data_IF_639442482243
#
_entry.id   IF_639442482243
#
_cell.length_a   1.000
_cell.length_b   1.000
_cell.length_c   1.000
_cell.angle_alpha   90.00
_cell.angle_beta   90.00
_cell.angle_gamma   90.00
#
_symmetry.space_group_name_H-M   'P 1'
#
loop_
_entity.id
_entity.type
_entity.pdbx_description
1 polymer ?
#
# COMPACT_ATOMS: atom_id res chain seq x y z
N UNK A 1 -34.51 -3.58 -43.15
CA UNK A 1 -33.25 -4.03 -41.85
C UNK A 1 -32.40 -2.75 -41.94
N UNK A 2 -32.54 -1.87 -41.32
CA UNK A 2 -31.73 -0.88 -41.21
C UNK A 2 -30.65 -0.53 -40.77
N UNK A 3 -29.86 0.30 -41.07
CA UNK A 3 -28.78 0.28 -40.99
C UNK A 3 -28.25 1.21 -39.97
N UNK A 4 -27.06 1.03 -39.41
CA UNK A 4 -26.30 1.58 -38.44
C UNK A 4 -26.06 3.20 -38.92
N UNK A 5 -25.74 3.66 -39.93
CA UNK A 5 -26.17 4.65 -40.70
C UNK A 5 -27.00 5.68 -40.83
N UNK A 6 -28.07 4.77 -40.40
CA UNK A 6 -29.86 5.65 -40.33
C UNK A 6 -30.14 5.76 -38.98
N UNK A 7 -29.24 5.84 -37.77
CA UNK A 7 -29.39 6.24 -37.02
C UNK A 7 -29.44 7.87 -36.48
N UNK A 8 -29.95 8.75 -35.51
CA UNK A 8 -29.34 9.93 -35.07
C UNK A 8 -27.78 9.74 -34.61
N UNK A 9 -26.88 11.32 -34.61
CA UNK A 9 -25.83 11.03 -34.02
C UNK A 9 -26.15 10.53 -32.37
N UNK A 10 -27.15 10.95 -31.76
CA UNK A 10 -26.80 11.13 -30.17
C UNK A 10 -27.25 9.57 -30.09
N UNK A 11 -27.72 9.07 -30.47
CA UNK A 11 -28.47 7.34 -30.58
C UNK A 11 -27.00 6.18 -31.04
N UNK A 12 -26.72 6.42 -31.93
CA UNK A 12 -25.33 6.03 -32.55
C UNK A 12 -24.40 5.81 -31.60
N UNK A 13 -23.60 7.30 -31.20
CA UNK A 13 -22.96 7.72 -30.33
C UNK A 13 -23.24 6.83 -28.79
N UNK A 14 -24.44 6.34 -28.40
CA UNK A 14 -24.64 5.68 -27.09
C UNK A 14 -25.17 4.47 -27.76
N UNK A 15 -24.68 4.30 -28.76
CA UNK A 15 -24.46 2.72 -29.04
C UNK A 15 -23.17 2.20 -29.06
N UNK A 16 -22.31 2.66 -29.85
CA UNK A 16 -20.85 3.05 -30.02
C UNK A 16 -20.44 2.84 -28.51
N UNK A 17 -21.02 4.04 -27.88
CA UNK A 17 -20.62 4.12 -25.70
C UNK A 17 -20.54 2.65 -25.23
N UNK A 18 -21.33 1.72 -25.75
CA UNK A 18 -21.83 0.78 -25.17
C UNK A 18 -20.59 -0.39 -25.68
N UNK A 19 -20.06 -0.38 -26.73
CA UNK A 19 -18.60 -1.35 -27.21
C UNK A 19 -17.69 -1.36 -26.23
N UNK A 20 -17.49 -2.54 -26.25
CA UNK A 20 -15.49 -2.81 -25.68
C UNK A 20 -14.93 -1.89 -26.42
N UNK A 21 -13.47 -1.55 -25.99
CA UNK A 21 -12.59 -0.65 -26.97
C UNK A 21 -12.19 -0.95 -28.34
N UNK A 22 -11.76 -2.71 -28.44
CA UNK A 22 -11.30 -2.80 -29.61
C UNK A 22 -12.57 -3.14 -30.24
N UNK A 23 -13.36 -3.26 -30.34
CA UNK A 23 -14.90 -3.10 -31.12
C UNK A 23 -14.89 -1.66 -31.88
N UNK A 24 -15.13 -0.58 -30.25
CA UNK A 24 -14.82 0.63 -31.23
C UNK A 24 -14.12 1.28 -31.99
N UNK A 25 -13.01 1.02 -31.43
CA UNK A 25 -11.94 1.35 -32.99
C UNK A 25 -12.17 0.79 -34.31
N UNK A 26 -12.63 -0.35 -33.90
CA UNK A 26 -12.66 -1.12 -35.42
C UNK A 26 -14.09 -0.48 -36.36
N UNK A 27 -15.15 -0.15 -35.34
CA UNK A 27 -16.13 0.63 -35.90
C UNK A 27 -15.45 1.86 -36.65
N UNK A 28 -14.49 2.38 -36.37
CA UNK A 28 -13.83 3.44 -37.54
C UNK A 28 -13.54 3.28 -39.25
N UNK A 29 -13.89 1.71 -39.19
CA UNK A 29 -13.34 1.24 -39.96
C UNK A 29 -14.71 0.93 -41.62
N UNK A 30 -15.76 1.38 -40.16
CA UNK A 30 -17.32 0.84 -41.22
C UNK A 30 -18.14 2.01 -41.94
N UNK A 31 -17.52 3.12 -42.08
CA UNK A 31 -17.83 4.30 -42.71
C UNK A 31 -17.92 5.47 -42.23
N UNK A 32 -17.44 6.56 -43.42
CA UNK A 32 -17.11 8.21 -42.62
C UNK A 32 -17.97 8.27 -41.58
N UNK A 33 -19.24 8.31 -41.55
CA UNK A 33 -20.01 8.97 -40.90
C UNK A 33 -19.57 8.31 -39.40
N UNK A 34 -19.56 6.74 -39.22
CA UNK A 34 -19.10 6.42 -37.66
C UNK A 34 -17.69 6.72 -37.15
N UNK A 35 -16.93 6.32 -38.40
CA UNK A 35 -15.72 7.17 -38.18
C UNK A 35 -15.69 8.27 -37.43
N UNK A 36 -16.75 9.70 -38.07
CA UNK A 36 -16.18 11.11 -38.07
C UNK A 36 -17.35 11.14 -36.46
N UNK A 37 -18.29 10.29 -36.02
CA UNK A 37 -19.01 10.25 -34.64
C UNK A 37 -17.96 9.77 -33.52
N UNK A 38 -17.00 8.90 -33.86
CA UNK A 38 -15.92 8.26 -32.73
C UNK A 38 -14.92 9.21 -32.65
N UNK A 39 -14.41 10.28 -33.69
CA UNK A 39 -13.38 10.87 -33.66
C UNK A 39 -13.52 12.44 -33.09
N UNK A 40 -15.12 12.42 -33.05
CA UNK A 40 -15.72 14.01 -32.73
C UNK A 40 -16.69 14.21 -31.59
N UNK A 41 -16.43 12.66 -30.96
CA UNK A 41 -17.54 12.71 -29.76
C UNK A 41 -16.45 12.47 -28.52
N UNK A 42 -16.86 13.69 -27.48
CA UNK A 42 -15.97 13.79 -26.33
C UNK A 42 -15.83 12.44 -25.40
N UNK A 43 -17.01 12.06 -25.61
CA UNK A 43 -17.36 10.78 -24.61
C UNK A 43 -16.74 9.58 -25.55
N UNK A 44 -17.09 9.27 -26.31
CA UNK A 44 -16.36 8.03 -27.17
C UNK A 44 -14.62 8.87 -27.15
N UNK A 45 -14.21 9.42 -27.31
CA UNK A 45 -13.01 10.08 -27.29
C UNK A 45 -12.17 10.05 -25.78
N UNK A 46 -12.83 10.25 -24.58
CA UNK A 46 -12.50 10.18 -23.61
C UNK A 46 -12.26 8.67 -23.18
N UNK A 47 -13.36 7.84 -23.49
CA UNK A 47 -13.28 5.76 -23.37
C UNK A 47 -11.82 5.33 -23.55
N UNK A 48 -12.07 6.09 -25.12
CA UNK A 48 -10.23 5.54 -25.34
C UNK A 48 -9.07 5.97 -25.25
N UNK A 49 -9.36 7.38 -24.72
CA UNK A 49 -8.14 7.90 -24.04
C UNK A 49 -7.62 7.22 -22.55
N UNK A 50 -8.70 6.69 -21.96
CA UNK A 50 -8.85 6.13 -20.74
C UNK A 50 -7.75 4.82 -20.82
N UNK A 51 -8.45 4.25 -22.07
CA UNK A 51 -8.31 2.42 -21.77
C UNK A 51 -6.48 3.18 -22.17
N UNK A 52 -6.39 3.78 -22.97
CA UNK A 52 -4.79 4.08 -24.16
C UNK A 52 -3.61 4.49 -22.70
N UNK A 53 -4.38 5.06 -21.65
CA UNK A 53 -3.54 5.56 -20.65
C UNK A 53 -3.50 4.40 -19.46
N UNK A 54 -4.08 3.50 -19.43
CA UNK A 54 -4.56 2.44 -18.17
C UNK A 54 -5.49 2.89 -17.26
N UNK A 55 -6.49 3.81 -17.67
CA UNK A 55 -6.97 4.87 -16.48
C UNK A 55 -8.37 4.32 -16.43
N UNK A 56 -8.58 4.17 -15.39
CA UNK A 56 -10.02 4.36 -14.83
C UNK A 56 -10.86 5.49 -14.90
N UNK A 57 -12.15 5.79 -15.13
CA UNK A 57 -13.52 6.67 -15.01
C UNK A 57 -13.39 6.65 -13.73
N UNK A 58 -13.20 7.58 -12.97
CA UNK A 58 -12.84 8.47 -11.50
C UNK A 58 -14.77 8.80 -10.71
N UNK A 59 -15.36 8.86 -10.04
CA UNK A 59 -16.17 8.61 -9.46
C UNK A 59 -16.96 10.02 -9.98
N UNK A 60 -18.40 10.55 -10.08
CA UNK A 60 -19.25 11.56 -10.62
C UNK A 60 -18.44 12.96 -9.62
N UNK A 61 -18.06 13.81 -10.31
CA UNK A 61 -17.32 14.91 -10.30
C UNK A 61 -18.41 16.01 -10.69
N UNK A 62 -18.21 17.41 -10.64
CA UNK A 62 -18.52 18.88 -10.99
C UNK A 62 -18.08 18.99 -12.40
N UNK A 63 -16.88 18.33 -12.57
CA UNK A 63 -16.31 18.46 -13.80
C UNK A 63 -16.71 17.58 -15.36
N UNK A 64 -17.13 18.27 -16.31
CA UNK A 64 -17.09 17.91 -17.71
C UNK A 64 -16.31 17.01 -18.46
N UNK A 65 -17.09 15.41 -18.78
CA UNK A 65 -16.19 15.05 -19.62
C UNK A 65 -15.22 15.68 -20.56
N UNK A 66 -15.74 16.58 -21.24
CA UNK A 66 -14.18 17.40 -21.72
C UNK A 66 -13.66 17.81 -21.65
N UNK A 67 -13.47 18.14 -20.10
CA UNK A 67 -12.50 18.57 -18.88
C UNK A 67 -12.04 17.56 -18.49
N UNK A 68 -12.74 16.12 -18.46
CA UNK A 68 -11.65 14.97 -18.01
C UNK A 68 -11.10 14.23 -18.99
N UNK A 69 -11.07 14.43 -20.06
CA UNK A 69 -10.64 14.43 -21.25
C UNK A 69 -9.18 15.19 -21.68
N UNK A 70 -9.41 16.45 -21.18
CA UNK A 70 -8.44 17.57 -21.57
C UNK A 70 -7.24 17.09 -20.36
N UNK A 71 -7.71 17.11 -19.65
CA UNK A 71 -6.72 16.75 -18.32
C UNK A 71 -6.14 15.58 -18.37
N UNK A 72 -6.81 13.87 -18.64
CA UNK A 72 -6.29 13.33 -19.26
C UNK A 72 -4.75 13.52 -20.41
N UNK A 73 -5.49 14.05 -21.56
CA UNK A 73 -4.80 14.24 -22.31
C UNK A 73 -3.16 14.51 -21.77
N UNK A 74 -3.37 16.08 -21.01
CA UNK A 74 -2.32 16.67 -20.46
C UNK A 74 -2.06 15.93 -20.11
N UNK A 75 -1.93 14.76 -18.97
CA UNK A 75 -1.35 13.97 -18.01
C UNK A 75 -0.74 13.02 -18.97
N UNK A 76 -1.43 12.56 -19.95
CA UNK A 76 -0.77 11.57 -20.87
C UNK A 76 0.93 12.44 -21.06
N UNK A 77 0.58 13.62 -21.70
CA UNK A 77 1.46 14.41 -22.50
C UNK A 77 2.47 14.71 -21.90
N UNK A 78 1.93 14.83 -20.13
CA UNK A 78 3.26 15.41 -19.33
C UNK A 78 4.49 14.23 -19.23
N UNK A 79 4.05 13.09 -18.51
CA UNK A 79 4.62 12.03 -18.64
C UNK A 79 5.30 11.41 -19.95
N UNK A 80 4.94 11.38 -20.92
CA UNK A 80 5.67 11.05 -22.19
C UNK A 80 7.01 12.24 -22.70
N UNK A 81 6.36 13.82 -22.17
CA UNK A 81 7.53 14.56 -22.59
C UNK A 81 8.32 14.93 -21.04
N UNK A 82 8.03 14.04 -19.96
CA UNK A 82 8.61 14.20 -18.40
C UNK A 82 8.58 15.57 -18.15
N UNK A 83 7.57 16.45 -18.78
CA UNK A 83 7.10 17.97 -18.20
C UNK A 83 6.52 17.54 -17.19
N UNK A 84 6.88 17.67 -15.96
CA UNK A 84 6.08 17.92 -14.79
C UNK A 84 6.05 19.16 -14.21
N UNK A 85 4.86 19.36 -13.48
CA UNK A 85 4.76 20.47 -12.91
C UNK A 85 5.60 21.30 -12.21
N UNK A 86 4.88 21.93 -11.27
CA UNK A 86 5.55 22.53 -9.94
C UNK A 86 6.47 21.82 -8.90
N UNK A 87 7.76 21.65 -9.02
CA UNK A 87 8.29 21.06 -7.97
C UNK A 87 7.93 22.35 -6.87
N UNK A 88 7.85 20.96 -5.76
CA UNK A 88 7.88 22.02 -4.25
C UNK A 88 9.11 21.23 -3.48
N UNK A 89 9.66 22.03 -2.60
CA UNK A 89 10.98 21.79 -1.69
C UNK A 89 10.30 21.31 -0.12
N UNK A 90 10.13 20.27 0.16
CA UNK A 90 9.66 19.64 1.58
C UNK A 90 10.79 19.59 2.37
N UNK A 91 10.86 20.06 3.80
CA UNK A 91 11.51 20.38 4.79
C UNK A 91 12.31 19.18 5.03
N UNK A 92 13.20 18.80 5.04
CA UNK A 92 13.64 17.69 5.59
C UNK A 92 13.40 17.31 6.86
N UNK A 93 13.27 15.39 6.91
CA UNK A 93 12.83 14.98 8.14
C UNK A 93 14.34 13.99 8.93
N UNK A 94 14.41 13.04 9.99
CA UNK A 94 15.16 12.56 10.26
C UNK A 94 15.28 11.25 9.06
N UNK A 95 16.55 11.83 8.09
CA UNK A 95 16.99 10.73 7.28
C UNK A 95 15.68 10.11 6.70
N UNK A 96 16.16 8.17 7.07
CA UNK A 96 15.24 7.57 5.90
C UNK A 96 14.07 7.65 6.34
N UNK A 97 13.55 8.05 7.30
CA UNK A 97 12.00 7.78 7.85
C UNK A 97 10.87 8.92 7.19
N UNK A 98 10.97 8.52 5.86
CA UNK A 98 10.05 8.76 4.75
C UNK A 98 8.97 7.47 4.21
N UNK A 99 7.54 7.97 4.12
CA UNK A 99 6.88 6.82 3.54
C UNK A 99 5.64 8.01 3.39
N UNK A 100 5.02 7.46 2.12
CA UNK A 100 4.26 7.57 0.96
C UNK A 100 3.05 6.61 0.95
N UNK A 101 2.28 6.88 1.36
CA UNK A 101 0.53 5.92 1.15
C UNK A 101 -0.57 6.93 0.21
N UNK A 102 -0.54 6.25 -0.68
CA UNK A 102 -1.24 7.13 -2.21
C UNK A 102 -0.65 8.40 -1.87
N UNK A 103 -1.39 9.26 -1.95
CA UNK A 103 -0.78 11.04 -1.98
C UNK A 103 -0.23 11.56 -0.48
N UNK A 104 -0.40 10.57 0.36
CA UNK A 104 0.22 11.09 1.77
C UNK A 104 1.61 10.85 1.71
N UNK A 105 2.41 12.07 2.08
CA UNK A 105 3.59 11.89 2.00
C UNK A 105 3.51 12.38 3.68
N UNK A 106 4.57 11.54 4.34
CA UNK A 106 4.73 11.55 5.94
C UNK A 106 6.02 11.52 6.45
N UNK A 107 6.71 12.26 7.37
CA UNK A 107 8.16 12.80 7.43
C UNK A 107 8.28 12.90 9.19
N UNK A 108 9.19 11.93 9.75
CA UNK A 108 9.18 12.28 10.67
C UNK A 108 10.08 13.46 11.28
N UNK A 109 10.02 14.38 12.41
CA UNK A 109 10.74 15.50 13.11
C UNK A 109 10.83 15.43 14.04
N UNK A 110 12.16 15.34 14.36
CA UNK A 110 12.38 14.73 16.08
C UNK A 110 12.07 13.52 16.21
N UNK A 111 12.08 13.66 17.80
CA UNK A 111 11.94 12.12 18.34
C UNK A 111 10.16 11.65 18.49
N UNK A 112 9.66 12.29 18.22
CA UNK A 112 7.93 12.19 18.74
C UNK A 112 6.71 13.15 17.56
N UNK A 113 7.66 13.99 16.45
CA UNK A 113 6.72 14.51 15.95
C UNK A 113 6.95 14.35 14.49
N UNK A 114 5.64 13.83 13.42
CA UNK A 114 5.43 13.89 12.09
C UNK A 114 4.64 15.01 11.72
N UNK A 115 4.92 14.54 10.61
CA UNK A 115 4.38 15.42 9.38
C UNK A 115 3.84 15.58 8.04
N UNK A 116 2.70 15.45 7.96
CA UNK A 116 2.25 15.02 6.93
C UNK A 116 1.55 16.29 6.13
N UNK A 117 1.37 15.12 4.76
CA UNK A 117 1.36 16.23 3.08
C UNK A 117 0.41 15.57 2.20
N UNK A 118 -0.85 16.25 2.14
CA UNK A 118 -1.46 15.73 1.39
C UNK A 118 -0.49 16.60 -0.60
N UNK A 119 -0.17 15.56 -1.33
CA UNK A 119 0.99 16.05 -1.96
C UNK A 119 -0.27 16.45 -3.11
N UNK A 120 0.30 18.05 -4.28
CA UNK A 120 -0.92 18.24 -4.74
C UNK A 120 -0.40 17.64 -6.10
N UNK A 121 -2.27 17.27 -6.58
CA UNK A 121 -2.46 16.42 -8.22
C UNK A 121 -3.05 17.35 -8.98
N UNK A 122 -2.43 18.75 -9.66
CA UNK A 122 -2.83 19.73 -10.54
C UNK A 122 -3.75 19.48 -11.51
N UNK A 123 -3.60 18.56 -12.23
CA UNK A 123 -4.69 17.49 -13.17
C UNK A 123 -6.05 16.92 -12.68
N UNK A 124 -5.59 16.19 -11.29
CA UNK A 124 -6.85 15.53 -10.75
C UNK A 124 -7.70 16.87 -9.55
N UNK A 125 -7.03 17.73 -9.55
CA UNK A 125 -7.59 19.19 -8.47
C UNK A 125 -7.39 18.81 -7.19
N UNK A 126 -6.72 17.87 -6.93
CA UNK A 126 -5.99 17.36 -5.55
C UNK A 126 -5.09 18.43 -5.26
N UNK A 127 -5.53 19.34 -3.79
CA UNK A 127 -5.03 20.65 -3.33
C UNK A 127 -4.08 19.81 -2.21
N UNK A 128 -3.26 20.83 -2.08
CA UNK A 128 -1.42 20.27 -1.09
C UNK A 128 -2.72 20.87 0.03
N UNK A 129 -1.97 20.20 1.53
CA UNK A 129 -2.69 19.97 2.62
C UNK A 129 -1.24 19.75 3.25
N UNK A 130 -0.63 20.56 4.60
CA UNK A 130 -0.28 19.84 5.48
C UNK A 130 -0.98 19.85 6.71
N UNK A 131 -0.23 18.55 7.67
CA UNK A 131 -0.68 18.84 9.37
C UNK A 131 0.13 18.12 10.11
N UNK A 132 0.26 18.05 11.16
CA UNK A 132 1.31 17.86 12.21
C UNK A 132 0.94 17.08 13.08
N UNK A 133 1.32 15.87 13.65
CA UNK A 133 1.22 15.52 14.78
C UNK A 133 2.36 15.38 15.91
N UNK A 134 1.93 16.79 16.70
CA UNK A 134 3.31 17.14 17.56
C UNK A 134 3.08 16.44 18.97
N UNK A 135 4.41 15.96 19.57
CA UNK A 135 4.10 15.23 21.16
C UNK A 135 3.37 14.12 20.98
N UNK A 136 3.77 13.18 20.29
CA UNK A 136 3.29 11.65 20.64
C UNK A 136 3.46 11.13 21.54
N UNK A 137 4.36 11.55 22.81
CA UNK A 137 4.29 10.93 24.28
C UNK A 137 4.85 10.07 24.11
N UNK A 138 6.24 9.58 23.13
CA UNK A 138 6.92 8.40 22.99
C UNK A 138 8.07 8.58 21.66
N UNK A 139 9.13 7.82 21.72
CA UNK A 139 10.23 7.76 20.86
C UNK A 139 9.76 6.91 19.76
N UNK A 140 10.22 8.01 18.03
CA UNK A 140 8.95 7.24 16.97
C UNK A 140 10.54 6.44 16.49
N UNK A 141 10.56 4.76 16.74
CA UNK A 141 11.26 3.81 16.58
C UNK A 141 11.21 3.73 14.83
N UNK A 142 10.06 3.43 14.37
CA UNK A 142 9.58 3.27 13.09
C UNK A 142 8.18 4.04 12.60
N UNK A 143 7.91 4.05 11.72
CA UNK A 143 6.68 3.70 11.05
C UNK A 143 5.89 3.49 10.07
N UNK A 144 4.80 3.52 10.06
CA UNK A 144 3.82 3.15 8.76
C UNK A 144 2.70 3.77 8.52
N UNK A 145 2.43 4.19 7.41
CA UNK A 145 0.92 4.68 7.48
C UNK A 145 -0.04 4.00 6.24
N UNK A 146 -1.56 3.75 5.84
CA UNK A 146 -2.28 3.36 5.17
C UNK A 146 -3.20 5.05 5.24
N UNK A 147 -2.98 5.74 3.91
CA UNK A 147 -4.02 6.60 4.47
C UNK A 147 -5.68 6.61 3.64
N UNK A 148 -5.83 5.40 3.34
CA UNK A 148 -7.02 4.58 2.85
C UNK A 148 -8.21 4.47 3.88
N UNK A 149 -6.86 3.98 4.98
CA UNK A 149 -7.99 3.53 6.21
C UNK A 149 -7.90 4.23 7.75
N UNK A 150 -7.01 5.99 7.60
CA UNK A 150 -6.89 6.88 8.43
C UNK A 150 -6.02 5.82 9.16
N UNK A 151 -5.21 5.40 8.94
CA UNK A 151 -4.04 4.56 9.94
C UNK A 151 -2.77 4.93 9.71
N UNK A 152 -2.39 5.42 11.00
CA UNK A 152 -0.73 4.96 11.41
C UNK A 152 0.02 3.88 12.45
N UNK A 153 0.63 3.32 11.96
CA UNK A 153 1.19 2.57 12.59
C UNK A 153 2.32 2.92 13.70
N UNK A 154 3.00 3.28 14.64
CA UNK A 154 4.40 3.83 15.36
C UNK A 154 4.71 2.62 16.44
N UNK A 155 5.91 2.10 15.91
CA UNK A 155 7.07 1.40 16.99
C UNK A 155 7.46 2.22 18.10
N UNK A 156 7.31 2.22 19.07
CA UNK A 156 8.55 2.67 20.24
C UNK A 156 8.67 1.41 21.06
N UNK A 157 9.45 2.24 21.80
CA UNK A 157 10.22 1.25 23.52
C UNK A 157 9.32 1.65 24.63
N UNK A 158 8.96 0.54 25.61
CA UNK A 158 8.32 1.31 26.64
C UNK A 158 9.28 1.69 27.28
N UNK A 159 8.93 2.85 28.40
CA UNK A 159 10.01 3.18 29.62
C UNK A 159 10.53 1.72 30.16
N UNK A 160 11.88 2.27 30.53
CA UNK A 160 11.98 0.91 31.55
C UNK A 160 11.99 1.13 32.46
N UNK A 161 11.44 0.25 33.52
CA UNK A 161 11.24 -0.15 34.89
C UNK A 161 12.20 -0.07 35.47
N UNK A 162 12.27 1.60 36.69
CA UNK A 162 13.34 1.36 37.61
C UNK A 162 13.53 0.05 38.39
N UNK A 163 14.13 -0.41 38.43
CA UNK A 163 14.75 -1.80 39.17
C UNK A 163 14.73 -3.44 38.67
N UNK A 164 14.37 -3.20 37.44
CA UNK A 164 14.89 -4.51 36.82
C UNK A 164 15.92 -4.66 36.87
N UNK A 165 17.05 -5.81 37.04
CA UNK A 165 18.32 -6.03 37.08
C UNK A 165 19.00 -6.68 35.10
N UNK A 166 17.99 -6.51 34.56
CA UNK A 166 18.44 -6.24 32.72
C UNK A 166 17.56 -6.02 32.09
N UNK A 167 18.33 -4.85 31.38
CA UNK A 167 17.28 -3.85 30.44
C UNK A 167 16.96 -4.62 29.16
N UNK A 168 15.32 -5.22 29.84
CA UNK A 168 14.75 -5.22 28.48
C UNK A 168 13.88 -4.79 28.01
N UNK A 169 13.88 -3.43 27.34
CA UNK A 169 12.92 -2.70 26.74
C UNK A 169 11.74 -3.74 25.71
N UNK A 170 10.53 -3.56 26.01
CA UNK A 170 9.86 -4.15 25.46
C UNK A 170 9.26 -3.01 23.97
N UNK A 171 9.08 -3.56 22.98
CA UNK A 171 8.77 -3.20 22.05
C UNK A 171 7.25 -2.71 22.06
N UNK A 172 6.37 -1.50 21.76
CA UNK A 172 5.15 -1.42 21.61
C UNK A 172 5.07 -0.92 20.09
N UNK A 173 3.37 -1.52 19.65
CA UNK A 173 2.87 -0.81 18.58
C UNK A 173 1.80 -0.06 18.94
N UNK A 174 1.71 0.74 18.44
CA UNK A 174 0.44 2.38 18.65
C UNK A 174 0.08 2.01 17.09
N UNK A 175 -1.06 1.55 17.22
CA UNK A 175 -2.56 1.89 16.28
C UNK A 175 -2.95 3.18 16.38
N UNK A 176 -2.85 4.56 15.34
CA UNK A 176 -3.35 5.41 15.74
C UNK A 176 -4.00 6.01 14.34
N UNK A 177 -5.21 6.74 14.46
CA UNK A 177 -5.56 7.93 13.16
C UNK A 177 -4.57 8.68 13.02
N UNK A 178 -3.99 8.49 11.29
CA UNK A 178 -3.36 9.22 10.68
C UNK A 178 -3.51 10.71 10.98
N UNK A 179 -4.68 11.16 10.67
CA UNK A 179 -5.45 12.40 10.60
C UNK A 179 -5.39 13.69 12.30
N UNK A 180 -5.74 12.25 13.55
CA UNK A 180 -5.52 13.43 14.38
C UNK A 180 -4.47 12.56 15.63
N UNK A 181 -3.78 11.43 15.34
CA UNK A 181 -2.44 11.36 16.58
C UNK A 181 -3.29 10.62 17.24
N UNK A 182 -4.53 10.26 17.33
CA UNK A 182 -5.49 9.39 18.68
C UNK A 182 -5.52 8.09 18.21
N UNK A 183 -6.17 7.21 19.33
CA UNK A 183 -6.19 6.03 19.06
C UNK A 183 -7.27 5.63 17.85
N UNK A 184 -6.64 4.89 16.69
CA UNK A 184 -7.56 5.00 16.04
C UNK A 184 -8.93 3.59 16.46
N UNK A 185 -10.03 4.57 15.39
CA UNK A 185 -11.44 3.73 15.99
C UNK A 185 -11.80 2.74 15.77
N UNK A 186 -10.94 1.79 14.87
CA UNK A 186 -11.59 0.38 14.27
C UNK A 186 -10.34 -0.51 15.09
N UNK A 187 -9.11 0.22 15.76
CA UNK A 187 -8.99 -0.88 16.82
C UNK A 187 -8.85 -0.87 18.30
N UNK A 188 -9.39 -2.54 17.98
CA UNK A 188 -9.73 -2.67 19.18
C UNK A 188 -8.76 -3.04 20.70
N UNK A 189 -7.59 -2.75 20.61
CA UNK A 189 -6.51 -2.30 20.90
C UNK A 189 -5.50 -1.70 20.12
N UNK A 190 -5.48 -0.55 20.44
CA UNK A 190 -4.64 0.59 19.81
C UNK A 190 -3.21 0.23 20.15
N UNK A 191 -2.93 -0.82 21.22
CA UNK A 191 -1.50 -0.86 21.63
C UNK A 191 -1.50 -2.49 21.54
N UNK A 192 -0.36 -2.83 20.91
CA UNK A 192 0.11 -4.22 20.79
C UNK A 192 1.39 -4.41 21.35
N UNK A 193 1.81 -5.44 22.87
CA UNK A 193 2.98 -5.24 23.04
C UNK A 193 3.37 -6.83 22.22
N UNK A 194 4.64 -6.47 21.63
CA UNK A 194 5.36 -7.60 20.95
C UNK A 194 6.51 -8.49 22.38
N UNK A 195 6.51 -9.90 21.95
CA UNK A 195 7.04 -11.00 22.83
C UNK A 195 8.41 -9.71 23.60
N UNK A 196 8.00 -10.31 25.11
CA UNK A 196 9.38 -9.42 25.53
C UNK A 196 10.74 -9.80 26.12
N UNK A 197 10.66 -11.48 25.50
CA UNK A 197 12.02 -12.12 25.54
C UNK A 197 13.17 -11.29 24.37
N UNK A 198 12.53 -10.78 23.51
CA UNK A 198 13.24 -9.73 22.22
C UNK A 198 14.42 -8.95 22.83
N UNK A 199 15.41 -9.54 23.17
CA UNK A 199 16.42 -8.32 23.71
C UNK A 199 17.62 -7.93 22.42
N UNK A 200 17.20 -6.81 22.11
CA UNK A 200 17.73 -6.41 21.25
C UNK A 200 19.61 -5.77 21.07
N UNK A 201 20.20 -6.01 20.06
CA UNK A 201 21.46 -5.88 20.21
C UNK A 201 21.76 -4.28 19.52
N UNK A 202 22.88 -3.47 19.92
CA UNK A 202 23.00 -2.04 19.58
C UNK A 202 22.92 -2.04 18.01
N UNK A 203 22.78 -2.92 17.10
CA UNK A 203 22.64 -2.36 15.89
C UNK A 203 21.24 -1.62 15.29
N UNK A 204 20.44 -2.20 15.99
CA UNK A 204 19.21 -0.82 15.96
C UNK A 204 17.94 -1.18 15.06
N UNK A 205 18.01 -1.74 14.33
CA UNK A 205 17.55 -2.58 13.11
C UNK A 205 16.44 -2.89 13.18
N UNK A 206 14.72 -2.25 12.21
CA UNK A 206 13.88 -2.70 12.32
C UNK A 206 13.08 -2.49 10.59
N UNK A 207 12.36 -3.64 10.70
CA UNK A 207 11.28 -3.60 9.35
C UNK A 207 10.10 -3.87 9.82
N UNK A 208 9.28 -2.76 9.24
CA UNK A 208 7.80 -2.60 9.42
C UNK A 208 6.77 -2.83 8.28
N UNK A 209 5.86 -3.28 8.21
CA UNK A 209 5.23 -3.09 7.06
C UNK A 209 3.88 -3.32 7.28
N UNK A 210 3.24 -2.37 6.21
CA UNK A 210 1.57 -2.62 6.67
C UNK A 210 0.78 -3.10 5.08
N UNK A 211 0.25 -3.97 5.77
CA UNK A 211 -0.81 -4.84 4.42
C UNK A 211 -2.53 -5.43 4.59
N UNK A 212 -3.24 -3.53 4.29
CA UNK A 212 -4.61 -4.10 4.53
C UNK A 212 -4.67 -4.14 6.45
N UNK A 213 -5.23 -5.22 6.86
CA UNK A 213 -5.05 -5.29 8.07
C UNK A 213 -4.48 -6.29 9.14
N UNK A 214 -3.18 -6.23 8.16
CA UNK A 214 -2.03 -6.91 9.11
C UNK A 214 -0.65 -5.85 9.11
N UNK A 215 -0.22 -5.69 10.21
CA UNK A 215 1.28 -5.51 9.97
C UNK A 215 2.26 -6.44 10.50
N UNK A 216 3.20 -6.54 9.78
CA UNK A 216 4.24 -7.17 10.09
C UNK A 216 5.68 -6.00 10.57
N UNK A 217 5.92 -7.13 11.42
CA UNK A 217 7.42 -6.35 12.59
C UNK A 217 8.15 -7.52 12.33
N UNK A 218 9.31 -7.43 11.60
CA UNK A 218 10.99 -7.85 11.85
C UNK A 218 11.67 -7.29 12.62
N UNK A 219 12.18 -7.88 13.23
CA UNK A 219 13.59 -7.47 14.50
C UNK A 219 14.71 -8.87 14.67
N UNK A 220 15.95 -8.28 15.06
CA UNK A 220 17.26 -9.27 15.21
C UNK A 220 16.48 -9.68 16.83
N UNK A 221 16.83 -11.09 16.69
CA UNK A 221 17.07 -11.52 18.03
C UNK A 221 17.76 -12.22 18.70
N UNK A 222 18.24 -11.92 20.14
CA UNK A 222 19.21 -12.53 20.80
C UNK A 222 19.32 -13.12 22.08
N UNK A 223 19.39 -14.61 21.96
CA UNK A 223 18.46 -15.33 23.22
C UNK A 223 19.78 -15.53 24.41
N UNK A 224 20.46 -14.73 23.59
CA UNK A 224 22.30 -14.46 25.01
C UNK A 224 22.65 -13.10 24.19
N UNK A 225 22.97 -12.33 25.41
CA UNK A 225 23.97 -10.78 25.33
C UNK A 225 25.40 -11.38 24.89
N UNK A 226 25.97 -12.42 25.18
CA UNK A 226 27.21 -13.38 24.41
C UNK A 226 26.94 -13.78 23.29
N UNK A 227 26.36 -13.90 22.83
CA UNK A 227 26.16 -14.38 21.26
C UNK A 227 26.88 -13.92 19.96
N UNK A 228 27.37 -14.19 19.28
CA UNK A 228 28.21 -13.58 17.94
C UNK A 228 27.06 -13.37 16.80
N UNK A 229 25.86 -13.99 17.01
CA UNK A 229 24.39 -14.44 15.85
C UNK A 229 23.32 -14.04 16.45
N UNK A 230 22.31 -12.96 15.60
CA UNK A 230 21.07 -12.65 15.72
C UNK A 230 20.41 -13.95 14.79
N UNK A 231 19.23 -13.93 15.08
CA UNK A 231 18.40 -14.60 14.43
C UNK A 231 17.52 -13.28 13.86
N UNK A 232 16.83 -13.64 12.55
CA UNK A 232 15.20 -12.60 12.63
C UNK A 232 14.33 -13.42 12.95
N UNK A 233 13.22 -12.47 13.83
CA UNK A 233 12.10 -12.59 14.33
C UNK A 233 10.88 -11.56 13.42
N UNK A 234 10.49 -12.57 12.84
CA UNK A 234 8.72 -11.83 12.36
C UNK A 234 7.75 -12.50 12.61
N UNK A 235 7.43 -11.05 13.29
CA UNK A 235 5.78 -11.00 13.76
C UNK A 235 5.10 -10.82 12.86
N UNK A 236 3.89 -10.84 12.92
CA UNK A 236 2.49 -10.62 11.83
C UNK A 236 1.57 -10.19 13.05
N UNK A 237 0.81 -9.06 12.79
CA UNK A 237 -0.32 -9.13 14.38
C UNK A 237 -1.67 -8.22 12.98
N UNK A 238 -2.94 -8.43 13.46
CA UNK A 238 -3.79 -8.29 12.75
C UNK A 238 -4.24 -6.91 13.57
N UNK A 239 -4.03 -5.77 13.23
CA UNK A 239 -4.03 -4.43 13.97
C UNK A 239 -5.59 -3.97 14.39
N UNK A 240 -6.25 -4.08 14.05
CA UNK A 240 -8.00 -4.57 14.17
C UNK A 240 -8.43 -5.07 15.30
N UNK A 241 -8.06 -6.45 16.24
CA UNK A 241 -8.20 -7.28 17.02
C UNK A 241 -7.25 -6.88 17.92
N UNK A 242 -5.92 -6.22 17.42
CA UNK A 242 -4.57 -6.09 18.43
C UNK A 242 -3.77 -7.60 19.07
N UNK A 243 -3.91 -8.84 17.64
CA UNK A 243 -3.50 -10.00 18.30
C UNK A 243 -2.61 -10.18 17.44
N UNK A 244 -1.23 -10.99 17.79
CA UNK A 244 -0.56 -11.63 17.33
C UNK A 244 -1.48 -12.76 16.36
N UNK A 245 -1.44 -12.34 14.80
CA UNK A 245 -1.48 -13.78 14.01
C UNK A 245 -0.31 -15.08 13.64
N UNK A 246 0.80 -14.86 13.71
CA UNK A 246 1.85 -15.30 13.30
C UNK A 246 3.44 -14.93 13.81
N UNK A 247 4.04 -15.91 14.28
CA UNK A 247 5.50 -15.64 14.79
C UNK A 247 6.07 -16.61 14.14
N UNK A 248 7.41 -16.35 13.60
CA UNK A 248 8.30 -16.54 12.67
C UNK A 248 9.42 -16.35 13.57
N UNK A 249 9.93 -17.62 14.16
CA UNK A 249 11.54 -16.96 15.44
C UNK A 249 12.11 -18.44 15.16
N UNK A 250 12.28 -19.43 14.19
CA UNK A 250 13.24 -20.15 13.55
C UNK A 250 13.63 -20.04 12.35
N UNK A 251 12.92 -19.06 11.77
CA UNK A 251 13.60 -19.14 10.42
C UNK A 251 14.84 -18.18 9.63
N UNK A 252 15.89 -18.84 10.14
CA UNK A 252 17.12 -18.24 9.60
C UNK A 252 17.07 -17.60 8.37
N UNK A 253 17.65 -16.22 8.15
CA UNK A 253 18.15 -15.85 7.42
C UNK A 253 17.19 -15.18 6.77
N UNK A 254 15.41 -14.97 7.06
CA UNK A 254 14.67 -13.69 6.24
C UNK A 254 15.76 -12.84 5.81
N UNK A 255 15.07 -11.87 4.80
CA UNK A 255 15.76 -10.71 4.28
C UNK A 255 14.60 -10.03 4.00
N UNK A 256 13.47 -10.08 3.69
CA UNK A 256 12.29 -9.24 3.75
C UNK A 256 10.83 -9.85 3.50
N UNK A 257 10.02 -8.87 3.54
CA UNK A 257 8.47 -9.68 3.82
C UNK A 257 7.69 -8.81 2.92
N UNK A 258 6.51 -9.38 3.11
CA UNK A 258 5.03 -8.53 2.47
C UNK A 258 4.14 -9.68 3.09
N UNK A 259 2.69 -8.71 2.77
CA UNK A 259 1.26 -9.89 3.22
C UNK A 259 0.73 -9.45 2.15
N UNK A 260 0.41 -10.50 1.32
CA UNK A 260 -0.49 -10.30 0.29
C UNK A 260 -1.73 -11.35 0.51
N UNK A 261 -2.88 -10.82 -0.28
CA UNK A 261 -4.24 -11.75 0.20
C UNK A 261 -4.38 -12.82 1.80
N UNK A 262 -3.99 -12.11 2.74
CA UNK A 262 -4.12 -13.37 3.86
C UNK A 262 -2.29 -14.15 3.72
N UNK A 263 -1.67 -14.06 2.87
CA UNK A 263 -0.23 -14.77 2.70
C UNK A 263 0.40 -13.85 3.25
N UNK A 264 1.50 -14.60 4.06
CA UNK A 264 3.07 -13.89 4.22
C UNK A 264 4.24 -14.53 3.17
N UNK A 265 4.40 -13.50 2.18
CA UNK A 265 5.88 -13.74 1.67
C UNK A 265 6.89 -13.48 2.09
N UNK A 266 8.02 -14.06 2.35
CA UNK A 266 9.14 -13.57 3.03
C UNK A 266 10.60 -14.50 1.55
N UNK A 267 11.50 -13.66 1.70
CA UNK A 267 12.22 -14.34 1.38
C UNK A 267 13.66 -14.52 2.31
N UNK A 268 14.26 -15.53 1.99
CA UNK A 268 15.17 -16.44 2.18
C UNK A 268 16.63 -16.39 1.83
N UNK A 269 17.67 -15.76 2.22
CA UNK A 269 19.20 -16.01 2.14
C UNK A 269 19.22 -17.02 2.02
N UNK A 270 19.78 -17.61 0.76
CA UNK A 270 20.79 -19.00 1.14
C UNK A 270 21.50 -19.49 1.94
N UNK A 271 21.60 -20.50 2.47
CA UNK A 271 22.79 -20.82 3.16
C UNK A 271 24.16 -21.43 1.69
N UNK A 272 25.25 -21.91 2.23
CA UNK A 272 26.04 -21.90 1.08
C UNK A 272 25.68 -22.84 0.31
N UNK A 273 25.87 -22.90 -1.06
CA UNK A 273 25.04 -24.19 -1.44
C UNK A 273 23.89 -23.80 -2.41
N UNK A 274 23.16 -23.12 -1.04
CA UNK A 274 21.54 -23.31 -1.40
C UNK A 274 21.06 -21.98 -2.90
N UNK A 275 20.19 -22.31 -3.32
CA UNK A 275 19.67 -20.62 -3.77
C UNK A 275 18.63 -19.88 -3.68
N UNK A 276 18.38 -19.12 -3.00
CA UNK A 276 17.46 -17.82 -2.96
C UNK A 276 16.45 -18.48 -2.95
N UNK A 277 15.07 -18.33 -1.94
CA UNK A 277 14.11 -19.21 -1.58
C UNK A 277 12.94 -17.91 -1.38
N UNK A 278 11.22 -18.04 -2.07
CA UNK A 278 10.94 -17.63 -1.79
C UNK A 278 9.70 -18.00 -1.07
N UNK A 279 9.35 -18.40 0.50
CA UNK A 279 8.50 -18.53 1.11
C UNK A 279 7.23 -18.19 1.29
N UNK A 280 6.05 -19.11 1.42
CA UNK A 280 4.55 -18.61 2.08
C UNK A 280 4.19 -19.10 2.57
N UNK A 281 3.23 -18.17 3.42
CA UNK A 281 2.38 -18.90 4.83
C UNK A 281 1.28 -18.19 4.90
N UNK A 282 0.46 -19.24 5.06
CA UNK A 282 -1.22 -18.91 5.15
C UNK A 282 -0.97 -17.89 6.44
N UNK A 283 -2.03 -16.40 6.67
CA UNK A 283 -2.06 -16.13 7.67
C UNK A 283 -3.27 -16.62 8.61
N UNK A 284 -3.95 -17.76 8.24
CA UNK A 284 -5.01 -18.45 9.42
C UNK A 284 -5.35 -18.37 10.24
N UNK A 285 -5.97 -17.41 11.22
CA UNK A 285 -6.39 -17.14 12.51
C UNK A 285 -6.06 -18.18 13.67
N UNK A 286 -6.02 -19.50 13.11
CA UNK A 286 -6.07 -20.76 13.83
C UNK A 286 -5.02 -21.83 13.54
N UNK A 287 -3.71 -21.48 12.67
CA UNK A 287 -3.05 -22.44 12.60
C UNK A 287 -1.70 -21.84 13.16
N UNK A 288 -0.97 -22.23 14.56
CA UNK A 288 0.22 -21.92 14.76
C UNK A 288 1.88 -22.80 14.37
N UNK A 289 1.35 -23.52 12.84
CA UNK A 289 2.43 -24.36 12.45
C UNK A 289 2.67 -23.63 11.47
N UNK A 290 4.15 -23.99 11.46
CA UNK A 290 5.19 -22.86 10.81
C UNK A 290 6.19 -23.87 9.48
N UNK A 291 5.00 -24.40 8.40
CA UNK A 291 6.03 -24.82 7.40
C UNK A 291 5.00 -24.18 6.48
N UNK A 292 6.22 -23.97 5.22
CA UNK A 292 5.78 -22.92 4.10
C UNK A 292 4.62 -23.64 2.88
N UNK A 293 3.41 -22.89 3.33
CA UNK A 293 2.50 -23.55 1.67
C UNK A 293 3.09 -23.87 0.68
N UNK A 294 2.74 -24.91 -0.07
CA UNK A 294 3.79 -25.43 -1.09
C UNK A 294 2.67 -24.19 -2.37
N UNK A 295 3.62 -23.43 -3.33
CA UNK A 295 3.20 -22.62 -4.18
C UNK A 295 2.08 -23.18 -5.32
N UNK A 296 2.01 -24.26 -5.25
CA UNK A 296 0.86 -25.21 -5.93
C UNK A 296 -0.48 -25.20 -5.56
N UNK A 297 -0.33 -25.36 -3.36
CA UNK A 297 -2.00 -24.61 -3.31
C UNK A 297 -2.26 -23.45 -3.62
N UNK A 298 -1.25 -22.25 -3.15
CA UNK A 298 -1.83 -20.85 -3.55
C UNK A 298 -2.20 -20.68 -4.65
N UNK A 299 -1.96 -21.39 -6.01
CA UNK A 299 -2.02 -20.96 -7.21
C UNK A 299 -3.71 -22.16 -7.32
N UNK A 300 -4.22 -22.50 -6.44
CA UNK A 300 -5.45 -23.43 -6.17
C UNK A 300 -6.48 -22.43 -5.37
N UNK A 301 -6.24 -22.18 -4.63
CA UNK A 301 -6.81 -21.07 -3.44
C UNK A 301 -7.09 -19.64 -4.19
N UNK A 302 -6.72 -19.06 -4.64
CA UNK A 302 -6.77 -17.98 -5.47
C UNK A 302 -7.90 -18.30 -6.70
N UNK A 303 -7.80 -19.42 -7.35
CA UNK A 303 -8.84 -19.48 -8.87
C UNK A 303 -10.05 -19.93 -8.29
N UNK A 304 -9.86 -20.94 -6.70
CA UNK A 304 -11.36 -21.04 -6.54
C UNK A 304 -12.22 -19.79 -6.02
N UNK A 305 -11.76 -18.74 -5.38
CA UNK A 305 -12.37 -17.44 -5.15
C UNK A 305 -12.77 -16.51 -5.87
N UNK A 306 -12.16 -16.70 -7.52
CA UNK A 306 -12.74 -15.59 -8.27
C UNK A 306 -13.42 -17.14 -9.89
N UNK A 307 -14.72 -16.76 -8.89
CA UNK A 307 -15.49 -17.51 -9.91
C UNK A 307 -16.48 -17.05 -10.77
N UNK A 308 -15.21 -16.16 -11.68
CA UNK A 308 -16.10 -15.74 -12.60
C UNK A 308 -14.83 -15.82 -14.09
N UNK A 309 -15.15 -16.30 -14.95
CA UNK A 309 -14.41 -16.86 -16.20
C UNK A 309 -14.26 -17.62 -17.11
N UNK A 310 -14.60 -19.07 -17.55
CA UNK A 310 -14.30 -19.56 -18.49
C UNK A 310 -14.23 -18.64 -19.67
#
# INVERSE_FOLDING_TARGET
MGRIDDLPTELLERTLEKLEIQALVACRQLSRRVKRVIDESVVLQYKIELETAGMEDGPRSEISTAERLQRLRKHTDSWASTQFGSVEKLRGGRGSMLRLSGNVFCRCLGPSTLVLNILPGNLRGVKAKEWRLDDLGFVIENYAIDAAQDLLVIVSRTPEQDGAAVSSSTHMIHCLSLSTGQAHPHAARPKILLPGNLVYDDNGWLKLRLSGDFIGVMLPYTPDLSAQHYQEHLVVCAWKEGTVCMWLSEASGLEDFTVVEGFLLTGIRPRMSEKPRLEAYSIDKHSAYTEPVPFTKLYLDLWEDTGIWR
#
